data_IF_351517418826
#
_entry.id   IF_351517418826
#
_cell.length_a   1.000
_cell.length_b   1.000
_cell.length_c   1.000
_cell.angle_alpha   90.00
_cell.angle_beta   90.00
_cell.angle_gamma   90.00
#
_symmetry.space_group_name_H-M   'P 1'
#
loop_
_entity.id
_entity.type
_entity.pdbx_description
1 polymer ?
#
# COMPACT_ATOMS: atom_id res chain seq x y z
N UNK A 1 37.63 -5.71 -19.81
CA UNK A 1 37.86 -4.63 -18.17
C UNK A 1 36.07 -4.29 -17.57
N UNK A 2 35.76 -5.12 -16.67
CA UNK A 2 34.61 -4.83 -15.99
C UNK A 2 33.12 -4.98 -16.57
N UNK A 3 32.58 -6.32 -16.11
CA UNK A 3 31.07 -5.94 -16.15
C UNK A 3 30.54 -6.00 -15.07
N UNK A 4 29.79 -4.88 -14.92
CA UNK A 4 29.24 -4.22 -13.48
C UNK A 4 27.65 -5.18 -13.82
N UNK A 5 27.89 -6.05 -13.17
CA UNK A 5 26.53 -6.66 -12.52
C UNK A 5 25.58 -6.32 -12.15
N UNK A 6 24.09 -6.12 -12.40
CA UNK A 6 23.33 -6.23 -10.95
C UNK A 6 24.03 -6.62 -9.45
N UNK A 7 23.54 -4.89 -8.60
CA UNK A 7 23.55 -5.58 -7.12
C UNK A 7 22.74 -4.01 -7.05
N UNK A 8 21.83 -3.52 -6.71
CA UNK A 8 21.37 -2.43 -6.24
C UNK A 8 19.75 -2.97 -5.72
N UNK A 9 19.92 -4.23 -5.08
CA UNK A 9 18.88 -4.26 -4.44
C UNK A 9 19.16 -3.27 -3.25
N UNK A 10 18.70 -2.57 -3.06
CA UNK A 10 18.56 -1.37 -1.81
C UNK A 10 17.49 -2.04 -1.06
N UNK A 11 18.17 -2.45 0.12
CA UNK A 11 17.14 -3.33 1.10
C UNK A 11 16.69 -2.14 1.91
N UNK A 12 15.59 -1.10 1.23
CA UNK A 12 14.60 -0.36 1.38
C UNK A 12 14.15 -1.39 2.64
N UNK A 13 13.98 -1.59 3.98
CA UNK A 13 13.72 -1.73 5.12
C UNK A 13 12.15 -1.33 4.97
N UNK A 14 11.68 -0.16 4.00
CA UNK A 14 10.51 -0.01 4.50
C UNK A 14 9.61 -0.69 3.37
N UNK A 15 9.91 -1.51 2.81
CA UNK A 15 8.86 -2.52 1.48
C UNK A 15 8.60 -3.48 2.82
N UNK A 16 7.02 -3.79 2.71
CA UNK A 16 6.61 -4.98 3.25
C UNK A 16 4.95 -4.97 2.67
N UNK A 17 4.14 -5.87 3.80
CA UNK A 17 2.75 -5.73 3.49
C UNK A 17 2.08 -5.13 4.92
N UNK A 18 1.08 -4.71 4.80
CA UNK A 18 0.23 -4.69 5.84
C UNK A 18 -1.16 -4.99 4.82
N UNK A 19 -2.30 -5.80 5.80
CA UNK A 19 -3.76 -5.95 5.53
C UNK A 19 -4.25 -4.75 6.48
N UNK A 20 -5.57 -3.72 5.84
CA UNK A 20 -5.93 -2.74 5.96
C UNK A 20 -7.03 -2.69 5.75
N UNK A 21 -8.42 -2.16 6.66
CA UNK A 21 -9.22 -1.82 6.16
C UNK A 21 -9.75 -0.63 5.29
N UNK A 22 -9.96 0.17 4.16
CA UNK A 22 -10.48 1.18 3.79
C UNK A 22 -11.38 2.20 4.32
N UNK A 23 -10.75 3.08 4.99
CA UNK A 23 -11.88 3.86 5.94
C UNK A 23 -12.59 5.10 4.96
N UNK A 24 -12.00 5.55 4.30
CA UNK A 24 -11.94 6.55 3.83
C UNK A 24 -11.10 6.84 2.36
N UNK A 25 -11.36 7.38 0.87
CA UNK A 25 -11.26 7.40 0.14
C UNK A 25 -10.90 9.00 0.24
N UNK A 26 -9.90 9.49 0.14
CA UNK A 26 -9.83 11.39 -0.01
C UNK A 26 -10.00 12.03 -1.31
N UNK A 27 -9.45 10.84 -2.57
CA UNK A 27 -8.80 11.37 -3.87
C UNK A 27 -8.75 10.06 -4.83
N UNK A 28 -9.47 10.25 -6.00
CA UNK A 28 -9.31 9.70 -6.76
C UNK A 28 -9.00 10.51 -8.32
N UNK A 29 -8.11 10.00 -8.99
CA UNK A 29 -8.04 10.10 -10.43
C UNK A 29 -8.15 9.47 -11.57
N UNK A 30 -9.52 9.69 -11.76
CA UNK A 30 -10.35 8.70 -13.31
C UNK A 30 -9.08 8.47 -14.13
N UNK A 31 -8.21 9.29 -14.80
CA UNK A 31 -7.12 9.12 -15.54
C UNK A 31 -6.11 7.81 -15.60
N UNK A 32 -6.09 7.83 -14.33
CA UNK A 32 -4.53 7.30 -13.66
C UNK A 32 -4.53 5.96 -12.87
N UNK A 33 -6.04 6.20 -12.30
CA UNK A 33 -6.72 5.35 -11.33
C UNK A 33 -5.46 5.32 -9.84
N UNK A 34 -5.19 6.50 -10.07
CA UNK A 34 -4.67 7.24 -8.40
C UNK A 34 -5.44 7.17 -7.55
N UNK A 35 -5.42 6.87 -6.54
CA UNK A 35 -6.51 6.86 -5.29
C UNK A 35 -5.45 7.05 -4.21
N UNK A 36 -6.15 8.23 -3.23
CA UNK A 36 -5.27 8.25 -1.55
C UNK A 36 -6.57 7.83 -0.81
N UNK A 37 -5.97 6.68 0.07
CA UNK A 37 -7.21 6.21 0.79
C UNK A 37 -6.47 6.28 2.39
N UNK A 38 -7.95 6.86 3.47
CA UNK A 38 -7.00 5.96 4.56
C UNK A 38 -7.53 4.78 4.89
N UNK A 39 -6.52 4.01 5.58
CA UNK A 39 -7.39 2.69 6.00
C UNK A 39 -6.47 2.27 7.09
N UNK A 40 -7.34 1.64 7.85
CA UNK A 40 -7.64 0.95 9.15
C UNK A 40 -6.28 -0.03 9.10
N UNK A 41 -5.10 -0.23 9.85
CA UNK A 41 -3.86 -1.73 10.29
C UNK A 41 -4.75 -2.26 10.53
N UNK A 42 -4.55 -3.73 10.22
CA UNK A 42 -5.48 -5.14 10.68
C UNK A 42 -4.38 -5.90 11.11
N UNK A 43 -3.55 -6.01 10.54
CA UNK A 43 -2.32 -6.58 10.32
C UNK A 43 -1.07 -6.04 9.78
N UNK A 44 0.36 -5.93 10.17
CA UNK A 44 1.38 -5.53 8.92
C UNK A 44 2.61 -5.81 9.52
N UNK A 45 3.75 -5.99 8.79
CA UNK A 45 4.79 -6.60 9.15
C UNK A 45 5.78 -4.88 9.08
N UNK A 46 5.34 -4.12 9.40
CA UNK A 46 5.46 -2.44 9.03
C UNK A 46 5.62 -1.73 10.29
N UNK A 47 6.48 -0.46 10.77
CA UNK A 47 6.03 0.18 11.71
C UNK A 47 5.44 1.09 11.39
N UNK A 48 4.04 0.92 11.52
CA UNK A 48 3.34 1.79 10.93
C UNK A 48 2.09 2.27 12.64
N UNK A 49 1.25 3.22 12.17
CA UNK A 49 0.57 3.52 13.26
C UNK A 49 -0.50 2.62 12.73
N UNK A 50 -1.92 2.22 13.59
CA UNK A 50 -2.81 1.54 13.60
C UNK A 50 -3.92 2.33 12.35
N UNK A 51 -3.86 3.57 11.67
CA UNK A 51 -4.10 4.15 10.64
C UNK A 51 -3.14 4.90 10.05
N UNK A 52 -2.83 4.40 8.36
CA UNK A 52 -2.18 4.94 7.64
C UNK A 52 -2.84 4.96 5.89
N UNK A 53 -2.04 6.27 5.72
CA UNK A 53 -2.65 6.91 4.17
C UNK A 53 -1.83 6.02 3.27
N UNK A 54 -2.96 4.99 2.32
CA UNK A 54 -2.60 4.14 1.70
C UNK A 54 -2.13 5.35 -0.02
N UNK A 55 -1.40 5.44 -0.75
CA UNK A 55 -1.10 5.75 -2.12
C UNK A 55 -1.05 4.68 -3.22
N UNK A 56 -2.04 4.73 -4.20
CA UNK A 56 -1.51 4.21 -5.52
C UNK A 56 -2.54 3.84 -6.70
N UNK A 57 -2.31 2.87 -7.21
CA UNK A 57 -2.96 3.15 -8.42
C UNK A 57 -4.23 1.89 -8.49
N UNK A 58 -5.57 1.73 -8.01
CA UNK A 58 -6.35 1.38 -7.37
C UNK A 58 -7.70 1.57 -8.68
N UNK A 59 -7.88 0.09 -9.32
CA UNK A 59 -9.28 0.62 -10.48
C UNK A 59 -10.01 -0.04 -9.83
N UNK A 60 -10.33 -1.32 -8.52
CA UNK A 60 -11.05 -1.59 -7.67
C UNK A 60 -10.70 -1.67 -6.36
N UNK A 61 -11.47 -0.55 -5.58
CA UNK A 61 -10.84 -0.11 -4.14
C UNK A 61 -12.18 0.36 -3.41
N UNK A 62 -12.91 -0.54 -2.39
CA UNK A 62 -14.26 -0.27 -1.79
C UNK A 62 -14.04 -0.13 -0.64
N UNK A 63 -14.54 0.99 -0.04
CA UNK A 63 -14.64 2.00 1.25
C UNK A 63 -15.50 0.25 2.14
N UNK A 64 -15.21 0.15 3.45
CA UNK A 64 -15.13 -0.68 3.96
C UNK A 64 -14.81 -2.14 3.78
N UNK A 65 -13.75 -2.18 3.14
CA UNK A 65 -13.65 -3.60 2.55
C UNK A 65 -12.14 -4.17 3.13
N UNK A 66 -11.26 -4.92 3.57
CA UNK A 66 -9.97 -5.42 3.75
C UNK A 66 -9.35 -5.69 2.39
N UNK A 67 -8.32 -5.63 2.42
CA UNK A 67 -7.27 -5.64 1.50
C UNK A 67 -6.03 -6.13 2.00
N UNK A 68 -5.25 -6.84 1.57
CA UNK A 68 -3.85 -6.81 1.79
C UNK A 68 -3.03 -6.05 0.36
N UNK A 69 -2.48 -4.96 1.26
CA UNK A 69 -1.60 -3.88 0.55
C UNK A 69 -0.15 -4.86 0.82
N UNK A 70 0.77 -4.61 -0.57
CA UNK A 70 2.06 -4.68 -0.74
C UNK A 70 2.42 -3.37 -1.02
N UNK A 71 3.89 -2.70 -0.55
CA UNK A 71 4.45 -1.67 -1.16
C UNK A 71 5.22 -0.89 -0.11
N UNK A 72 5.33 0.03 -0.11
CA UNK A 72 6.56 0.92 0.63
C UNK A 72 6.18 2.28 1.41
N UNK A 73 6.82 2.22 2.87
CA UNK A 73 6.63 3.65 3.55
C UNK A 73 7.11 4.23 2.79
N UNK A 74 6.47 5.61 2.88
CA UNK A 74 6.94 6.90 2.23
C UNK A 74 6.54 8.05 3.38
N UNK A 75 7.64 9.04 4.16
CA UNK A 75 6.91 9.40 4.66
C UNK A 75 6.89 11.15 4.15
N UNK A 76 5.94 12.30 4.23
CA UNK A 76 5.46 13.05 4.00
C UNK A 76 5.80 14.55 5.08
N UNK A 77 6.86 15.15 4.48
CA UNK A 77 6.64 15.90 5.73
C UNK A 77 5.74 16.75 6.56
N UNK A 78 4.69 17.12 6.09
CA UNK A 78 3.06 17.59 6.61
C UNK A 78 2.03 16.67 6.63
N UNK A 79 2.39 15.24 6.28
CA UNK A 79 0.83 14.42 7.05
C UNK A 79 1.43 12.67 7.07
N UNK A 80 3.12 13.05 7.45
CA UNK A 80 3.50 11.63 8.44
C UNK A 80 3.96 10.79 7.39
N UNK A 81 3.24 9.27 8.40
CA UNK A 81 3.88 8.64 7.05
C UNK A 81 2.93 7.83 6.45
N UNK A 82 3.01 7.87 5.38
CA UNK A 82 2.05 6.78 3.92
C UNK A 82 2.41 5.86 3.56
N UNK A 83 1.75 5.04 2.90
CA UNK A 83 2.27 3.89 2.29
C UNK A 83 2.11 4.02 0.87
N UNK A 84 3.48 4.35 -0.19
CA UNK A 84 2.79 3.96 -1.63
C UNK A 84 2.70 1.88 -1.74
N UNK A 85 1.51 1.60 -2.31
CA UNK A 85 1.09 0.57 -2.25
C UNK A 85 1.80 0.47 -4.02
N UNK A 86 2.31 -0.86 -4.14
CA UNK A 86 2.79 -1.43 -5.73
C UNK A 86 1.55 -2.09 -6.08
N UNK A 87 1.03 -3.49 -5.06
CA UNK A 87 0.15 -3.91 -5.38
C UNK A 87 -0.71 -4.60 -4.42
N UNK A 88 -1.80 -4.97 -4.89
CA UNK A 88 -2.56 -5.24 -3.68
C UNK A 88 -3.61 -6.39 -4.23
N UNK A 89 -4.32 -6.85 -3.01
CA UNK A 89 -4.87 -8.59 -3.33
C UNK A 89 -6.45 -7.65 -2.23
N UNK A 90 -7.30 -8.01 -2.90
CA UNK A 90 -8.91 -8.24 -1.92
C UNK A 90 -8.65 -9.19 -0.54
N UNK A 91 -9.21 -8.74 0.31
CA UNK A 91 -8.67 -10.36 1.21
C UNK A 91 -10.54 -10.97 0.98
N UNK A 92 -10.72 -10.91 0.14
CA UNK A 92 -11.88 -11.91 -0.31
C UNK A 92 -11.13 -13.62 0.01
N UNK A 93 -11.93 -14.18 0.59
CA UNK A 93 -11.56 -15.83 0.30
C UNK A 93 -11.43 -16.18 -0.57
N UNK A 94 -10.25 -17.49 -1.44
CA UNK A 94 -10.99 -18.39 -1.88
C UNK A 94 -12.25 -18.98 -1.26
N UNK A 95 -13.24 -18.32 -1.72
CA UNK A 95 -14.32 -19.47 -1.91
C UNK A 95 -14.60 -19.92 -2.89
N UNK A 96 -13.47 -21.53 -2.68
CA UNK A 96 -14.27 -22.47 -3.60
C UNK A 96 -15.53 -23.12 -3.63
N UNK A 97 -16.22 -23.11 -4.82
CA UNK A 97 -16.90 -23.55 -5.60
C UNK A 97 -16.85 -23.96 -6.68
#
# INVERSE_FOLDING_TARGET
MQQETLTLFDEDKNEGYLVAEVLNIFFEAPASLYKVALVGITETDLDLDSEVTITGNFPELVEGTSYYFKGKITEHPKYGRQVQVLSYKPEILSSKD
#
